data_IF_831213563409
#
_entry.id   IF_831213563409
#
_cell.length_a   1.000
_cell.length_b   1.000
_cell.length_c   1.000
_cell.angle_alpha   90.00
_cell.angle_beta   90.00
_cell.angle_gamma   90.00
#
_symmetry.space_group_name_H-M   'P 1'
#
loop_
_entity.id
_entity.type
_entity.pdbx_description
1 polymer ?
#
# COMPACT_ATOMS: atom_id res chain seq x y z
N UNK A 1 3.65 7.62 -18.02
CA UNK A 1 5.12 7.82 -18.24
C UNK A 1 5.19 6.77 -17.11
N UNK A 2 6.56 6.06 -17.05
CA UNK A 2 7.23 5.38 -16.37
C UNK A 2 9.03 5.88 -15.66
N UNK A 3 9.01 5.34 -14.65
CA UNK A 3 9.78 6.06 -13.97
C UNK A 3 10.77 5.04 -12.86
N UNK A 4 12.04 4.55 -12.97
CA UNK A 4 12.65 3.80 -12.06
C UNK A 4 12.67 4.68 -10.45
N UNK A 5 13.00 3.84 -9.59
CA UNK A 5 12.90 3.95 -8.26
C UNK A 5 13.94 3.09 -7.08
N UNK A 6 14.31 3.78 -6.56
CA UNK A 6 15.31 3.68 -5.32
C UNK A 6 14.52 3.34 -4.03
N UNK A 7 15.14 2.98 -2.86
CA UNK A 7 14.48 2.15 -1.81
C UNK A 7 13.57 3.60 -1.02
N UNK A 8 14.30 5.00 -1.07
CA UNK A 8 13.80 6.06 -0.96
C UNK A 8 12.57 6.03 -2.04
N UNK A 9 12.97 6.52 -3.24
CA UNK A 9 11.75 6.67 -4.32
C UNK A 9 10.48 5.43 -3.93
N UNK A 10 10.95 4.91 -3.87
CA UNK A 10 9.64 3.80 -3.68
C UNK A 10 8.67 4.42 -2.48
N UNK A 11 9.06 4.45 -1.36
CA UNK A 11 8.60 4.98 -0.06
C UNK A 11 7.94 6.20 0.04
N UNK A 12 8.99 7.50 -1.07
CA UNK A 12 8.12 8.92 -0.91
C UNK A 12 7.12 8.44 -2.24
N UNK A 13 7.17 7.59 -3.05
CA UNK A 13 5.94 7.94 -3.86
C UNK A 13 4.95 6.60 -3.50
N UNK A 14 5.36 6.20 -2.77
CA UNK A 14 4.41 5.09 -1.94
C UNK A 14 3.43 5.72 -1.28
N UNK A 15 3.48 6.82 -0.22
CA UNK A 15 2.91 7.65 0.51
C UNK A 15 2.59 8.45 -0.05
N UNK A 16 2.70 9.18 -1.32
CA UNK A 16 2.34 10.26 -2.15
C UNK A 16 0.92 9.86 -3.16
N UNK A 17 1.12 8.44 -2.98
CA UNK A 17 -0.24 7.77 -4.15
C UNK A 17 -1.12 7.33 -3.43
N UNK A 18 -0.80 7.02 -2.20
CA UNK A 18 -2.18 6.68 -1.36
C UNK A 18 -2.58 8.07 -1.33
N UNK A 19 -2.04 8.75 -0.47
CA UNK A 19 -2.85 10.43 -0.18
C UNK A 19 -2.85 10.82 -0.97
N UNK A 20 -2.93 10.92 -2.84
CA UNK A 20 -3.29 11.44 -3.83
C UNK A 20 -4.39 11.06 -4.31
N UNK A 21 -5.02 9.77 -3.64
CA UNK A 21 -5.93 9.20 -3.90
C UNK A 21 -7.41 9.79 -3.97
N UNK A 22 -8.01 9.79 -4.64
CA UNK A 22 -9.29 10.95 -5.03
C UNK A 22 -10.50 9.73 -4.92
N UNK A 23 -10.38 8.78 -5.67
CA UNK A 23 -11.83 7.27 -5.50
C UNK A 23 -11.36 6.18 -5.66
N UNK A 24 -10.28 5.20 -5.67
CA UNK A 24 -9.92 4.16 -5.27
C UNK A 24 -8.28 4.17 -4.72
N UNK A 25 -8.35 3.12 -3.87
CA UNK A 25 -6.61 2.68 -3.42
C UNK A 25 -6.70 1.15 -3.45
N UNK A 26 -6.03 0.01 -4.13
CA UNK A 26 -5.89 -1.02 -4.23
C UNK A 26 -4.20 -1.10 -3.94
N UNK A 27 -3.76 -1.72 -2.49
CA UNK A 27 -2.49 -1.57 -1.75
C UNK A 27 -2.79 -3.52 -2.11
N UNK A 28 -1.40 -3.77 -2.60
CA UNK A 28 -1.25 -5.52 -2.53
C UNK A 28 0.44 -5.68 -1.83
N UNK A 29 0.05 -6.42 -0.96
CA UNK A 29 1.49 -6.97 0.20
C UNK A 29 1.24 -8.30 0.73
N UNK A 30 2.48 -8.96 0.58
CA UNK A 30 2.02 -10.24 1.22
C UNK A 30 2.14 -9.97 2.82
N UNK A 31 3.25 -9.26 3.12
CA UNK A 31 3.01 -8.63 4.54
C UNK A 31 2.64 -7.09 4.56
N UNK A 32 1.88 -7.09 5.86
CA UNK A 32 1.68 -5.27 6.29
C UNK A 32 2.35 -5.36 7.39
N UNK A 33 2.58 -4.00 7.48
CA UNK A 33 2.86 -3.43 8.99
C UNK A 33 3.01 -1.87 8.52
N UNK A 34 1.44 -1.03 9.42
CA UNK A 34 1.54 0.46 8.90
C UNK A 34 2.10 1.09 9.74
N UNK A 35 3.02 2.22 9.39
CA UNK A 35 3.59 3.10 10.05
C UNK A 35 2.30 4.28 10.31
N UNK A 36 2.53 4.87 11.40
CA UNK A 36 1.32 5.72 11.31
C UNK A 36 1.02 6.84 10.28
N UNK A 37 2.24 7.31 9.82
CA UNK A 37 1.99 7.99 8.77
C UNK A 37 0.91 7.42 7.48
N UNK A 38 0.88 6.14 7.48
CA UNK A 38 0.34 5.53 6.52
C UNK A 38 -1.02 5.38 7.28
N UNK A 39 -1.35 4.92 8.24
CA UNK A 39 -2.17 4.71 8.94
C UNK A 39 -3.58 5.87 9.05
N UNK A 40 -2.74 7.25 9.16
CA UNK A 40 -3.68 8.62 9.18
C UNK A 40 -3.41 8.35 7.69
N UNK A 41 -3.15 8.41 6.33
CA UNK A 41 -3.60 8.53 5.27
C UNK A 41 -4.51 7.58 4.89
N UNK A 42 -4.81 6.61 5.37
CA UNK A 42 -5.73 5.10 4.82
C UNK A 42 -6.81 5.67 5.59
N UNK A 43 -7.08 6.33 6.91
CA UNK A 43 -7.99 6.55 8.30
C UNK A 43 -9.10 7.96 7.40
N UNK A 44 -7.62 8.85 6.85
CA UNK A 44 -8.68 9.75 5.84
C UNK A 44 -9.17 9.61 4.86
N UNK A 45 -9.05 8.98 3.77
CA UNK A 45 -9.58 8.29 2.99
C UNK A 45 -10.36 7.35 3.64
N UNK A 46 -10.71 6.45 4.43
CA UNK A 46 -12.05 5.84 4.98
C UNK A 46 -12.70 6.95 5.30
N UNK A 47 -13.21 7.95 5.93
CA UNK A 47 -12.91 8.92 6.37
C UNK A 47 -14.39 9.78 5.06
N UNK A 48 -13.51 9.61 4.00
CA UNK A 48 -13.73 10.38 2.84
C UNK A 48 -14.89 9.52 2.24
N UNK A 49 -15.15 8.15 2.54
CA UNK A 49 -16.07 7.14 2.04
C UNK A 49 -15.27 6.59 0.32
N UNK A 50 -13.62 6.81 0.44
CA UNK A 50 -13.14 6.32 -0.61
C UNK A 50 -13.02 4.97 -0.43
N UNK A 51 -13.16 4.26 -2.12
CA UNK A 51 -12.89 2.80 -2.39
C UNK A 51 -11.38 2.36 -1.60
N UNK A 52 -11.19 1.58 -0.53
CA UNK A 52 -10.03 1.11 -0.36
C UNK A 52 -9.99 -0.52 -0.61
N UNK A 53 -9.15 -1.27 -0.76
CA UNK A 53 -8.98 -2.76 -0.97
C UNK A 53 -7.06 -3.14 -0.95
N UNK A 54 -7.81 -3.57 -0.03
CA UNK A 54 -6.19 -4.42 1.13
C UNK A 54 -5.55 -5.94 0.44
N UNK A 55 -5.01 -6.55 0.16
CA UNK A 55 -4.75 -7.84 -0.16
C UNK A 55 -3.40 -8.13 -0.05
N UNK A 56 -3.61 -9.50 1.11
CA UNK A 56 -2.41 -9.94 1.67
C UNK A 56 -2.67 -11.20 1.98
N UNK A 57 -0.97 -12.10 2.30
CA UNK A 57 -1.18 -13.06 2.31
C UNK A 57 -1.82 -13.75 3.58
N UNK A 58 -2.15 -14.70 3.34
CA UNK A 58 -2.78 -15.89 4.39
C UNK A 58 -2.21 -16.29 5.62
N UNK A 59 -2.38 -15.81 6.76
CA UNK A 59 -1.79 -16.53 7.86
C UNK A 59 -0.22 -14.86 8.23
N UNK A 60 -0.05 -13.96 7.68
CA UNK A 60 1.16 -13.48 7.51
C UNK A 60 0.72 -12.01 8.56
N UNK A 61 -0.88 -11.71 8.33
CA UNK A 61 -0.95 -10.62 9.35
C UNK A 61 -1.10 -10.56 10.89
N UNK A 62 -0.11 -9.59 11.35
CA UNK A 62 0.39 -9.62 12.58
C UNK A 62 -1.26 -9.40 13.45
N UNK A 63 -1.70 -9.49 14.78
CA UNK A 63 -2.56 -8.84 15.45
C UNK A 63 -2.58 -7.64 15.66
N UNK A 64 -1.75 -6.81 15.96
CA UNK A 64 -2.00 -5.60 15.67
C UNK A 64 -2.44 -5.12 14.68
N UNK A 65 -1.92 -5.35 13.67
CA UNK A 65 -2.56 -4.96 12.26
C UNK A 65 -3.84 -5.59 11.92
N UNK A 66 -4.07 -6.67 12.38
CA UNK A 66 -5.90 -7.36 12.19
C UNK A 66 -6.47 -6.61 12.85
N UNK A 67 -6.20 -5.79 14.07
CA UNK A 67 -7.35 -5.75 14.91
C UNK A 67 -7.51 -4.30 14.33
N UNK A 68 -5.99 -3.34 14.22
CA UNK A 68 -6.30 -2.18 13.16
C UNK A 68 -7.21 -2.12 11.86
N UNK A 69 -6.92 -2.50 11.01
CA UNK A 69 -8.01 -3.30 9.99
C UNK A 69 -9.47 -3.35 10.28
N UNK A 70 -10.00 -4.36 11.18
CA UNK A 70 -11.17 -4.55 11.92
C UNK A 70 -12.15 -3.13 12.21
N UNK A 71 -10.87 -2.49 12.95
CA UNK A 71 -11.43 -1.04 13.06
C UNK A 71 -12.06 0.01 12.09
N UNK A 72 -11.08 -0.42 10.66
CA UNK A 72 -11.41 0.72 9.78
C UNK A 72 -12.59 -0.28 8.87
N UNK A 73 -13.80 0.35 8.97
CA UNK A 73 -15.03 -0.19 8.74
C UNK A 73 -15.18 -0.61 6.75
N UNK A 74 -14.51 0.80 6.76
CA UNK A 74 -15.08 1.03 5.17
C UNK A 74 -13.36 0.33 4.34
N UNK A 75 -12.99 -0.17 4.55
CA UNK A 75 -11.40 -0.67 4.06
C UNK A 75 -12.04 -1.92 4.15
N UNK A 76 -11.79 -2.81 2.68
CA UNK A 76 -12.70 -3.83 2.51
C UNK A 76 -10.68 -4.44 2.66
N UNK A 77 -10.90 -6.23 2.44
CA UNK A 77 -9.32 -6.70 2.98
C UNK A 77 -9.56 -7.93 2.30
N UNK A 78 -8.80 -8.95 2.03
CA UNK A 78 -9.08 -10.16 0.94
C UNK A 78 -7.69 -10.66 1.14
N UNK A 79 -7.55 -11.87 1.42
CA UNK A 79 -6.58 -13.00 1.80
C UNK A 79 -6.21 -13.75 -0.03
N UNK A 80 -4.89 -13.99 0.45
CA UNK A 80 -4.31 -14.65 -1.08
C UNK A 80 -3.50 -15.57 -0.66
N UNK A 81 -3.68 -16.77 -1.10
CA UNK A 81 -2.50 -17.92 -0.42
C UNK A 81 -1.57 -17.99 -1.64
N UNK A 82 -0.08 -17.76 -1.27
CA UNK A 82 1.09 -17.92 -1.60
C UNK A 82 1.23 -16.62 -2.67
N UNK A 83 0.68 -14.95 -2.27
CA UNK A 83 0.58 -14.27 -2.46
C UNK A 83 1.85 -13.89 -2.38
N UNK A 84 2.60 -13.17 -3.44
CA UNK A 84 4.48 -12.69 -3.23
C UNK A 84 4.64 -11.35 -3.95
N UNK A 85 3.06 -10.74 -4.89
CA UNK A 85 3.44 -9.11 -5.66
C UNK A 85 3.48 -8.67 -4.84
N UNK A 86 3.70 -7.25 -5.05
CA UNK A 86 3.75 -6.27 -3.76
C UNK A 86 3.34 -5.11 -5.33
N UNK A 87 1.95 -4.43 -4.93
CA UNK A 87 1.34 -3.77 -6.25
C UNK A 87 0.85 -2.60 -5.32
N UNK A 88 0.98 -1.12 -5.78
CA UNK A 88 0.06 -0.02 -4.94
C UNK A 88 -0.56 0.52 -5.91
N UNK A 89 -1.56 0.58 -6.03
CA UNK A 89 -2.93 1.50 -7.36
C UNK A 89 -3.63 2.45 -6.54
N UNK A 90 -3.66 3.53 -7.59
CA UNK A 90 -4.80 4.38 -7.13
C UNK A 90 -5.37 4.51 -8.63
N UNK A 91 -6.58 5.48 -8.51
CA UNK A 91 -7.11 5.58 -10.36
C UNK A 91 -5.77 6.19 -11.12
N UNK A 92 -4.72 7.09 -10.78
CA UNK A 92 -4.15 7.45 -11.81
C UNK A 92 -2.90 7.21 -11.79
N UNK A 93 -1.92 5.95 -10.70
CA UNK A 93 -1.01 5.93 -10.59
C UNK A 93 -0.70 4.19 -10.14
N UNK A 94 0.57 3.54 -10.27
CA UNK A 94 0.27 2.68 -9.68
C UNK A 94 1.87 2.62 -9.91
N UNK A 95 2.88 1.49 -8.28
CA UNK A 95 3.98 1.02 -8.31
C UNK A 95 3.81 -0.36 -8.34
N UNK A 96 4.99 -0.73 -9.20
CA UNK A 96 5.31 -2.24 -8.84
C UNK A 96 6.82 -2.31 -8.51
N UNK A 97 6.96 -3.00 -7.47
CA UNK A 97 7.85 -3.18 -6.26
C UNK A 97 8.28 -4.57 -5.82
N UNK A 98 9.75 -4.63 -5.28
CA UNK A 98 9.99 -5.41 -4.31
C UNK A 98 9.10 -5.18 -2.71
N UNK A 99 9.30 -3.80 -2.23
CA UNK A 99 9.20 -3.41 -1.43
C UNK A 99 7.74 -3.74 -0.79
N UNK A 100 7.63 -4.48 0.22
CA UNK A 100 6.16 -5.02 1.31
C UNK A 100 6.00 -3.84 1.69
N UNK A 101 4.66 -3.45 1.93
CA UNK A 101 4.06 -2.66 2.75
C UNK A 101 4.47 -2.60 3.72
N UNK A 102 5.42 -3.03 4.76
CA UNK A 102 5.75 -2.76 6.04
C UNK A 102 7.37 -2.14 6.42
N UNK A 103 6.91 -1.71 7.33
CA UNK A 103 7.94 -0.55 7.91
C UNK A 103 9.06 -1.10 7.64
N UNK A 104 9.72 -2.44 8.40
CA UNK A 104 10.94 -3.09 8.14
C UNK A 104 11.98 -2.94 6.71
N UNK A 105 11.54 -2.97 5.44
CA UNK A 105 11.68 -3.49 4.60
C UNK A 105 11.67 -1.59 3.95
N UNK A 106 10.73 -0.98 4.65
CA UNK A 106 11.18 0.44 4.08
C UNK A 106 12.36 1.51 4.51
N UNK A 107 13.09 0.60 5.94
CA UNK A 107 13.58 1.53 6.17
C UNK A 107 14.96 0.30 6.56
N UNK A 108 15.24 -1.16 6.03
CA UNK A 108 16.55 -1.89 6.30
C UNK A 108 16.82 -2.57 5.17
N UNK A 109 15.71 -2.36 4.22
CA UNK A 109 16.51 -3.45 2.90
C UNK A 109 16.66 -2.57 1.41
N UNK A 110 17.39 -2.92 0.67
CA UNK A 110 17.49 -2.28 -0.78
C UNK A 110 16.76 -2.96 -1.27
N UNK A 111 15.40 -1.88 -1.36
CA UNK A 111 14.34 -2.15 -2.47
C UNK A 111 14.47 -1.23 -4.33
N UNK A 112 13.49 -1.80 -4.54
CA UNK A 112 13.42 -1.16 -6.30
C UNK A 112 11.85 -0.97 -6.48
N UNK A 113 11.35 -0.35 -7.62
CA UNK A 113 10.47 -0.60 -8.30
C UNK A 113 10.09 0.62 -9.18
N UNK A 114 9.05 0.41 -10.13
CA UNK A 114 8.55 1.33 -11.18
C UNK A 114 7.36 2.21 -10.77
N UNK A 115 7.61 3.46 -11.03
CA UNK A 115 5.89 3.89 -10.88
C UNK A 115 5.74 4.22 -12.66
N UNK A 116 4.45 3.81 -12.36
CA UNK A 116 3.80 4.95 -13.59
C UNK A 116 2.75 5.35 -13.28
N UNK A 117 2.58 6.62 -14.00
CA UNK A 117 1.38 7.25 -13.89
C UNK A 117 0.69 7.40 -15.51
N UNK A 118 -0.70 7.62 -15.70
CA UNK A 118 -1.45 8.34 -16.93
C UNK A 118 -0.39 9.16 -17.59
N UNK A 119 -0.06 9.29 -19.04
CA UNK A 119 0.63 10.43 -19.74
C UNK A 119 -1.12 11.27 -19.71
N UNK A 120 -0.29 12.54 -19.76
CA UNK A 120 -1.04 13.85 -19.92
C UNK A 120 -1.38 14.26 -21.69
#
# INVERSE_FOLDING_TARGET
MAKFLNTTGVSYHLEELIKNTKDKLILISPYLQFTDRIKEHLTNLNIQKKDIRIVYRENKLHFEENNWLESQIGIRTSLCKNLHAKCYINENEAIITSMNLYEFSQQNNNEMGVYISKAL
#
